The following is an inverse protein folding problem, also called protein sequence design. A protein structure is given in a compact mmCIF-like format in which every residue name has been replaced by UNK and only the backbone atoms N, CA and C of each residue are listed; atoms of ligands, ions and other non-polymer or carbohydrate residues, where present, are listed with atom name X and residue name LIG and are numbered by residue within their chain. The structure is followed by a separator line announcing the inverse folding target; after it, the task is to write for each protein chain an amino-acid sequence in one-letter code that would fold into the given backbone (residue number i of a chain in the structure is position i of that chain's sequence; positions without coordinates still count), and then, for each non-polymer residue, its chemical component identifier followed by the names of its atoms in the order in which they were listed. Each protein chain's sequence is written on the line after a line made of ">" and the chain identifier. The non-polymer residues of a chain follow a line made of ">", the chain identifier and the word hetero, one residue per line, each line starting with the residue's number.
data_IF_348963200755
#
_entry.id   IF_348963200755
#
_cell.length_a   1.000
_cell.length_b   1.000
_cell.length_c   1.000
_cell.angle_alpha   90.00
_cell.angle_beta   90.00
_cell.angle_gamma   90.00
#
_symmetry.space_group_name_H-M   'P 1'
#
loop_
_entity.id
_entity.type
_entity.pdbx_description
1 polymer ?
#
# COMPACT_ATOMS: atom_id res chain seq x y z
N UNK A 1 -4.27 26.82 -3.59
CA UNK A 1 -5.22 26.38 -3.30
C UNK A 1 -6.22 26.01 -4.31
N UNK A 2 -6.68 25.07 -4.29
CA UNK A 2 -7.84 24.68 -5.58
C UNK A 2 -7.46 23.79 -6.22
N UNK A 3 -6.28 22.53 -6.74
CA UNK A 3 -6.89 21.58 -6.61
C UNK A 3 -6.65 19.92 -6.43
N UNK A 4 -6.81 19.99 -5.30
CA UNK A 4 -6.81 18.59 -4.22
C UNK A 4 -8.06 17.92 -4.14
N UNK A 5 -9.15 18.41 -4.67
CA UNK A 5 -10.60 18.16 -4.50
C UNK A 5 -11.42 17.30 -5.54
N UNK A 6 -10.86 17.89 -7.01
CA UNK A 6 -11.48 17.33 -8.09
C UNK A 6 -11.52 15.48 -8.26
N UNK A 7 -10.17 14.96 -8.42
CA UNK A 7 -9.85 13.77 -8.53
C UNK A 7 -10.73 13.00 -7.39
N UNK A 8 -10.54 12.90 -5.98
CA UNK A 8 -11.35 12.10 -4.90
C UNK A 8 -13.09 12.00 -4.28
N UNK A 9 -14.01 12.32 -5.91
CA UNK A 9 -14.99 12.77 -5.41
C UNK A 9 -15.86 11.73 -6.59
N UNK A 10 -15.00 10.71 -7.60
CA UNK A 10 -15.13 10.26 -8.48
C UNK A 10 -15.40 8.13 -8.37
N UNK A 11 -14.59 8.26 -7.22
CA UNK A 11 -14.42 6.89 -6.39
C UNK A 11 -14.94 6.37 -5.62
N UNK A 12 -15.81 7.35 -5.20
CA UNK A 12 -17.09 6.66 -3.93
C UNK A 12 -18.26 5.97 -4.24
N UNK A 13 -18.44 5.10 -5.75
CA UNK A 13 -19.43 4.53 -5.68
C UNK A 13 -19.30 2.30 -6.23
N UNK A 14 -17.94 2.16 -5.79
CA UNK A 14 -17.72 0.85 -5.82
C UNK A 14 -16.65 0.16 -4.59
N UNK A 15 -16.62 0.91 -3.65
CA UNK A 15 -15.99 0.26 -2.72
C UNK A 15 -16.07 -1.28 -2.39
N UNK A 16 -16.50 -2.07 -2.71
CA UNK A 16 -16.95 -3.36 -2.55
C UNK A 16 -16.19 -4.08 -2.10
N UNK A 17 -15.24 -3.80 -0.43
CA UNK A 17 -14.82 -4.94 -0.14
C UNK A 17 -15.64 -5.63 0.56
N UNK A 18 -16.22 -6.95 -0.09
CA UNK A 18 -16.64 -7.81 -0.10
C UNK A 18 -16.56 -8.37 1.60
N UNK A 19 -17.61 -8.02 2.44
CA UNK A 19 -17.47 -8.35 3.89
C UNK A 19 -17.87 -9.70 3.64
N UNK A 20 -18.66 -10.62 2.31
CA UNK A 20 -18.35 -11.96 2.51
C UNK A 20 -17.20 -13.12 2.00
N UNK A 21 -15.92 -12.02 1.56
CA UNK A 21 -14.65 -12.90 1.82
C UNK A 21 -14.49 -12.98 2.99
N UNK A 22 -13.78 -12.25 3.91
CA UNK A 22 -13.82 -12.39 5.36
C UNK A 22 -14.91 -13.30 5.90
N UNK A 23 -15.73 -13.66 6.00
CA UNK A 23 -16.77 -14.76 6.23
C UNK A 23 -16.43 -16.10 5.56
N UNK A 24 -16.20 -16.29 4.39
CA UNK A 24 -15.61 -17.41 3.99
C UNK A 24 -14.53 -17.78 4.75
N UNK A 25 -13.93 -17.37 4.96
CA UNK A 25 -12.10 -17.59 5.84
C UNK A 25 -12.94 -18.12 7.57
N UNK A 26 -14.11 -17.64 8.07
CA UNK A 26 -14.53 -17.53 9.03
C UNK A 26 -15.14 -19.38 9.26
N UNK A 27 -15.57 -20.02 8.58
CA UNK A 27 -15.90 -21.00 8.58
C UNK A 27 -15.02 -22.62 9.27
N UNK A 28 -13.55 -22.11 9.26
CA UNK A 28 -12.47 -22.89 9.51
C UNK A 28 -12.23 -22.87 11.18
N UNK A 29 -12.57 -21.70 11.89
CA UNK A 29 -12.12 -21.27 13.31
C UNK A 29 -13.22 -21.32 14.18
N UNK A 30 -13.60 -22.53 14.61
CA UNK A 30 -14.61 -22.19 15.42
C UNK A 30 -14.33 -21.41 16.70
N UNK A 31 -15.41 -20.78 17.41
CA UNK A 31 -15.87 -21.10 18.69
C UNK A 31 -15.00 -19.57 19.17
N UNK A 32 -15.02 -18.36 18.86
CA UNK A 32 -14.95 -16.49 19.73
C UNK A 32 -15.99 -16.14 18.76
N UNK A 33 -17.44 -15.88 19.28
CA UNK A 33 -18.20 -14.85 18.85
C UNK A 33 -17.78 -13.63 19.33
N UNK A 34 -16.31 -12.78 18.82
CA UNK A 34 -15.81 -11.43 18.72
C UNK A 34 -17.38 -11.31 17.95
N UNK A 35 -18.25 -10.20 18.57
CA UNK A 35 -19.52 -9.74 17.85
C UNK A 35 -19.34 -9.66 16.25
N UNK A 36 -19.89 -10.19 15.73
CA UNK A 36 -19.70 -10.08 14.07
C UNK A 36 -19.84 -8.48 13.60
N UNK A 37 -21.15 -7.79 14.63
CA UNK A 37 -21.10 -6.25 14.49
C UNK A 37 -20.32 -5.51 14.26
N UNK A 38 -19.16 -5.94 15.86
CA UNK A 38 -18.39 -5.12 16.45
C UNK A 38 -17.17 -5.29 15.50
N UNK A 39 -16.58 -5.97 15.22
CA UNK A 39 -15.54 -5.87 13.36
C UNK A 39 -16.09 -5.48 12.54
N UNK A 40 -17.57 -5.18 12.19
CA UNK A 40 -18.23 -4.68 11.07
C UNK A 40 -17.75 -2.67 10.98
N UNK A 41 -18.32 -2.41 12.23
CA UNK A 41 -18.21 -1.35 12.36
C UNK A 41 -16.31 -1.04 12.53
N UNK A 42 -16.27 -1.51 13.03
CA UNK A 42 -14.15 -1.46 12.61
C UNK A 42 -13.43 -1.38 11.58
N UNK A 43 -14.14 -2.69 10.58
CA UNK A 43 -13.89 -2.19 8.62
C UNK A 43 -14.79 -0.72 7.93
N UNK A 44 -15.86 -0.54 8.42
CA UNK A 44 -16.57 0.49 7.88
C UNK A 44 -15.62 1.60 7.66
N UNK A 45 -15.35 2.36 9.66
CA UNK A 45 -14.54 3.32 10.03
C UNK A 45 -13.18 3.36 9.10
N UNK A 46 -12.43 2.28 9.48
CA UNK A 46 -11.54 2.25 8.94
C UNK A 46 -10.74 1.65 6.92
N UNK A 47 -12.09 1.12 6.35
CA UNK A 47 -11.62 0.97 4.94
C UNK A 47 -10.68 1.34 4.33
N UNK A 48 -11.62 3.00 4.31
CA UNK A 48 -10.57 3.95 3.30
C UNK A 48 -9.23 4.51 3.76
N UNK A 49 -8.94 4.74 4.97
CA UNK A 49 -7.71 4.93 5.50
C UNK A 49 -6.73 3.50 5.42
N UNK A 50 -7.00 2.22 5.51
CA UNK A 50 -6.44 1.35 5.02
C UNK A 50 -6.15 1.17 3.80
N UNK A 51 -7.04 1.38 2.61
CA UNK A 51 -6.87 1.34 1.13
C UNK A 51 -6.29 2.18 0.33
N UNK A 52 -6.63 3.68 1.15
CA UNK A 52 -5.70 4.83 0.60
C UNK A 52 -3.96 4.47 1.37
N UNK A 53 -3.52 3.68 2.17
CA UNK A 53 -2.64 3.64 2.66
C UNK A 53 -1.80 2.90 1.80
N UNK A 54 -2.48 1.38 1.63
CA UNK A 54 -2.12 0.23 0.82
C UNK A 54 -1.50 1.15 -0.57
N UNK A 55 -2.93 1.75 -1.20
CA UNK A 55 -2.47 2.26 -2.59
C UNK A 55 -1.19 3.60 -2.25
N UNK A 56 -0.79 3.94 -1.30
CA UNK A 56 0.19 4.69 -1.46
C UNK A 56 1.49 3.82 -1.92
N UNK A 57 1.39 2.94 -1.02
CA UNK A 57 2.74 2.16 -1.41
C UNK A 57 3.09 1.22 -2.57
N UNK A 58 1.67 0.89 -3.03
CA UNK A 58 1.43 -0.15 -4.70
C UNK A 58 1.86 0.50 -5.86
N UNK A 59 0.58 1.95 -5.63
CA UNK A 59 0.60 2.70 -6.88
C UNK A 59 -0.40 2.12 -7.68
N UNK A 60 -1.09 0.96 -7.43
CA UNK A 60 -2.30 0.04 -7.72
C UNK A 60 -3.13 -0.10 -7.53
N UNK A 61 -4.63 0.19 -8.20
CA UNK A 61 -5.84 -0.17 -7.24
C UNK A 61 -6.57 -1.48 -7.12
N UNK A 62 -6.15 -2.25 -7.85
CA UNK A 62 -6.48 -3.99 -7.85
C UNK A 62 -5.43 -4.70 -6.10
N UNK A 63 -4.08 -4.26 -6.53
CA UNK A 63 -2.89 -4.81 -5.77
C UNK A 63 -3.30 -4.50 -3.98
N UNK A 64 -3.81 -2.58 -4.02
CA UNK A 64 -4.35 -2.26 -3.04
C UNK A 64 -5.32 -2.67 -2.05
N UNK A 65 -6.42 -2.98 -3.22
CA UNK A 65 -7.24 -3.79 -2.47
C UNK A 65 -7.32 -4.90 -2.07
N UNK A 66 -6.51 -5.68 -2.52
CA UNK A 66 -6.30 -6.77 -1.98
C UNK A 66 -5.49 -6.69 -0.71
N UNK A 67 -4.59 -6.35 -0.99
CA UNK A 67 -3.85 -5.75 0.63
C UNK A 67 -4.68 -5.41 1.36
N UNK A 68 -5.96 -4.62 1.06
CA UNK A 68 -6.57 -4.17 2.23
C UNK A 68 -7.40 -5.04 2.71
N UNK A 69 -7.94 -6.36 1.61
CA UNK A 69 -8.53 -7.27 2.60
C UNK A 69 -7.86 -8.31 3.04
N UNK A 70 -6.39 -8.35 3.49
CA UNK A 70 -5.59 -9.46 3.85
C UNK A 70 -5.30 -8.44 5.08
N UNK A 71 -5.05 -6.77 5.41
CA UNK A 71 -4.58 -6.32 6.46
C UNK A 71 -6.08 -6.79 7.08
N UNK A 72 -7.32 -6.31 6.71
CA UNK A 72 -8.77 -6.96 7.67
C UNK A 72 -8.37 -8.09 8.42
N UNK A 73 -8.13 -9.37 7.36
CA UNK A 73 -8.10 -10.83 7.82
C UNK A 73 -6.99 -10.75 8.87
N UNK A 74 -6.33 -10.10 8.65
CA UNK A 74 -5.15 -10.10 9.64
C UNK A 74 -5.13 -9.74 10.93
N UNK A 75 -6.03 -8.40 11.08
CA UNK A 75 -6.71 -7.67 11.83
C UNK A 75 -7.48 -7.83 12.99
N UNK A 76 -8.38 -9.20 12.27
CA UNK A 76 -9.24 -9.52 12.98
C UNK A 76 -8.88 -11.22 13.61
N UNK A 77 -7.77 -11.63 12.96
CA UNK A 77 -7.27 -12.57 13.87
C UNK A 77 -6.58 -12.26 15.04
N UNK A 78 -5.59 -10.98 14.79
CA UNK A 78 -4.74 -10.83 16.03
C UNK A 78 -5.51 -9.85 16.87
N UNK A 79 -6.93 -9.03 16.95
CA UNK A 79 -7.73 -8.44 17.04
C UNK A 79 -7.63 -9.12 19.04
N UNK A 80 -8.01 -9.82 19.22
CA UNK A 80 -8.04 -10.30 20.79
C UNK A 80 -6.52 -10.18 21.85
N UNK A 81 -5.40 -9.91 20.79
CA UNK A 81 -4.45 -9.73 21.01
C UNK A 81 -3.98 -8.11 21.41
N UNK A 82 -4.74 -7.63 20.80
CA UNK A 82 -4.69 -5.51 20.62
C UNK A 82 -4.61 -5.46 22.08
N UNK A 83 -3.59 -4.98 22.66
CA UNK A 83 -3.48 -4.48 23.81
C UNK A 83 -3.95 -3.24 24.36
N UNK A 84 -4.44 -2.61 23.20
CA UNK A 84 -4.83 -0.73 23.59
C UNK A 84 -4.09 0.14 23.76
N UNK A 85 -3.02 -0.32 23.76
CA UNK A 85 -1.54 0.77 24.31
C UNK A 85 -1.26 1.96 22.83
N UNK A 86 -2.11 1.68 21.51
CA UNK A 86 -2.07 2.45 20.73
C UNK A 86 -3.73 2.86 20.12
N UNK A 87 -3.76 3.78 18.83
CA UNK A 87 -4.98 4.10 18.98
C UNK A 87 -5.44 2.50 17.87
N UNK A 88 -6.88 2.49 18.00
CA UNK A 88 -6.99 0.95 16.63
C UNK A 88 -6.50 1.73 15.00
N UNK A 89 -6.86 2.67 14.93
CA UNK A 89 -6.11 3.36 13.51
C UNK A 89 -4.09 3.03 13.44
N UNK A 90 -4.08 3.09 14.58
CA UNK A 90 -2.30 3.40 14.50
C UNK A 90 -2.13 2.09 14.20
N UNK A 91 -2.49 1.13 14.86
CA UNK A 91 -1.98 -0.17 15.02
C UNK A 91 -2.61 -1.05 13.28
N UNK A 92 -3.74 -0.66 12.78
CA UNK A 92 -4.12 -1.07 11.80
C UNK A 92 -3.12 -0.39 10.45
N UNK A 93 -2.75 0.68 10.51
CA UNK A 93 -1.80 1.16 9.52
C UNK A 93 -0.75 0.75 9.62
N UNK A 94 0.37 0.21 10.73
CA UNK A 94 1.12 -0.59 10.82
C UNK A 94 1.06 -2.17 10.42
N UNK A 95 0.01 -3.08 9.78
CA UNK A 95 -0.68 -3.94 9.47
C UNK A 95 -0.54 -3.54 7.85
N UNK A 96 -1.10 -2.97 7.32
CA UNK A 96 -1.53 -2.18 6.03
C UNK A 96 -0.05 -1.93 5.47
N UNK A 97 0.98 -1.05 6.51
CA UNK A 97 2.47 -0.93 5.88
C UNK A 97 2.96 -1.99 5.95
N UNK A 98 2.91 -3.01 6.89
CA UNK A 98 3.71 -4.43 6.75
C UNK A 98 3.41 -4.85 5.47
N UNK A 99 2.24 -5.21 4.86
CA UNK A 99 1.45 -6.24 4.20
C UNK A 99 2.00 -5.52 2.86
N UNK A 100 1.87 -4.27 2.55
CA UNK A 100 2.18 -3.48 1.41
C UNK A 100 3.79 -3.99 0.97
N UNK A 101 4.52 -3.06 2.17
CA UNK A 101 6.12 -3.69 2.15
C UNK A 101 6.41 -5.03 1.28
N UNK A 102 5.60 -6.14 1.97
CA UNK A 102 5.60 -7.73 2.10
C UNK A 102 5.42 -8.06 -0.09
N UNK A 103 3.92 -7.36 0.08
CA UNK A 103 3.39 -7.18 -1.43
C UNK A 103 4.63 -6.60 -2.40
N UNK A 104 5.52 -5.43 -1.71
CA UNK A 104 6.19 -5.14 -3.13
C UNK A 104 7.38 -6.16 -3.46
N UNK A 105 8.09 -6.33 -1.72
CA UNK A 105 9.22 -7.75 -2.08
C UNK A 105 9.03 -8.71 -2.17
N UNK A 106 7.76 -9.00 -2.43
CA UNK A 106 7.27 -10.65 -3.27
C UNK A 106 6.98 -10.49 -4.90
N UNK A 107 6.69 -9.07 -5.28
CA UNK A 107 6.56 -9.00 -6.49
C UNK A 107 7.98 -8.36 -7.08
N UNK A 108 8.77 -7.61 -6.06
CA UNK A 108 10.09 -7.62 -6.68
C UNK A 108 10.82 -9.29 -6.90
N UNK A 109 10.98 -9.89 -5.90
CA UNK A 109 11.46 -11.17 -6.28
C UNK A 109 11.01 -11.98 -7.32
N UNK A 110 9.64 -12.01 -7.37
CA UNK A 110 8.76 -12.78 -8.51
C UNK A 110 9.35 -12.12 -10.07
N UNK A 111 9.60 -10.39 -10.49
CA UNK A 111 10.51 -10.39 -11.50
C UNK A 111 11.66 -11.20 -11.66
N UNK A 112 12.44 -10.93 -11.04
CA UNK A 112 13.80 -11.15 -10.87
C UNK A 112 14.48 -12.76 -10.94
N UNK A 113 13.13 -13.58 -10.66
CA UNK A 113 13.02 -14.94 -10.77
C UNK A 113 13.06 -14.92 -12.15
N UNK A 114 11.54 -14.34 -12.94
CA UNK A 114 11.12 -14.69 -14.53
C UNK A 114 12.64 -14.19 -14.97
N UNK A 115 12.94 -12.80 -14.69
CA UNK A 115 14.30 -12.75 -15.62
C UNK A 115 15.25 -12.84 -15.74
N UNK A 116 15.61 -14.00 -14.53
CA UNK A 116 16.82 -15.15 -14.79
C UNK A 116 15.89 -16.48 -15.26
N UNK A 117 15.18 -16.81 -14.90
CA UNK A 117 14.33 -18.00 -16.48
C UNK A 117 14.99 -17.32 -17.52
N UNK A 118 14.55 -16.32 -18.05
CA UNK A 118 15.05 -15.95 -19.27
C UNK A 118 16.30 -15.67 -19.66
N UNK A 119 17.41 -15.54 -18.70
CA UNK A 119 18.59 -15.26 -19.11
C UNK A 119 19.06 -16.89 -19.16
N UNK A 120 18.57 -17.67 -18.39
CA UNK A 120 19.17 -19.24 -18.28
C UNK A 120 18.63 -20.28 -19.55
N UNK A 121 18.06 -19.68 -19.94
CA UNK A 121 16.92 -20.51 -21.34
C UNK A 121 15.81 -21.69 -20.59
N UNK A 122 15.51 -21.57 -19.84
CA UNK A 122 14.31 -22.23 -18.94
C UNK A 122 12.97 -22.11 -19.35
N UNK A 123 12.41 -21.79 -20.51
CA UNK A 123 11.56 -21.30 -21.32
C UNK A 123 10.06 -22.22 -20.58
N UNK A 124 9.42 -21.35 -19.47
CA UNK A 124 7.88 -22.18 -19.28
C UNK A 124 6.72 -21.63 -20.68
N UNK A 125 6.08 -22.60 -21.38
CA UNK A 125 5.22 -22.19 -22.55
C UNK A 125 4.28 -21.39 -21.55
N UNK A 126 4.09 -21.12 -20.51
CA UNK A 126 2.91 -20.30 -19.69
C UNK A 126 3.11 -19.00 -19.30
N UNK A 127 4.30 -18.88 -19.09
CA UNK A 127 4.48 -17.17 -19.02
C UNK A 127 4.59 -16.09 -20.15
N UNK A 128 4.27 -16.65 -21.41
CA UNK A 128 3.70 -15.65 -22.52
C UNK A 128 2.39 -15.05 -22.78
N UNK A 129 1.26 -15.24 -22.14
CA UNK A 129 0.04 -14.40 -21.89
C UNK A 129 -0.03 -13.41 -20.87
N UNK A 130 0.73 -12.31 -20.29
CA UNK A 130 0.47 -11.43 -19.36
C UNK A 130 0.28 -9.68 -20.40
N UNK A 131 -0.87 -10.27 -21.39
CA UNK A 131 -1.32 -8.98 -22.08
C UNK A 131 -2.06 -7.83 -21.02
N UNK A 132 -1.60 -6.79 -20.65
CA UNK A 132 -1.87 -5.62 -19.92
C UNK A 132 -3.52 -5.52 -20.61
N UNK A 133 -4.65 -6.05 -19.33
CA UNK A 133 -6.07 -5.64 -19.52
C UNK A 133 -5.84 -4.08 -19.34
N UNK A 134 -6.37 -3.56 -20.01
CA UNK A 134 -6.81 -2.17 -20.12
C UNK A 134 -7.80 -2.05 -20.94
N UNK A 135 -9.39 -1.75 -20.43
CA UNK A 135 -10.31 -1.34 -21.25
C UNK A 135 -10.21 0.31 -21.39
N UNK A 136 -9.48 1.16 -21.60
CA UNK A 136 -9.37 2.32 -21.43
C UNK A 136 -8.08 2.77 -22.71
N UNK A 137 -8.62 4.22 -23.33
CA UNK A 137 -7.81 4.35 -24.47
C UNK A 137 -6.32 5.06 -24.48
N UNK A 138 -5.86 4.29 -25.32
CA UNK A 138 -4.57 4.19 -25.41
C UNK A 138 -3.21 5.67 -24.69
N UNK A 139 -4.23 7.12 -25.15
CA UNK A 139 -3.58 8.29 -25.04
C UNK A 139 -3.74 8.89 -23.88
N UNK A 140 -4.44 8.70 -23.18
CA UNK A 140 -4.95 8.69 -21.55
C UNK A 140 -4.26 8.35 -20.81
N UNK A 141 -4.26 6.45 -21.00
CA UNK A 141 -3.37 5.81 -20.18
C UNK A 141 -2.13 6.16 -20.47
N UNK A 142 -0.81 6.58 -21.73
CA UNK A 142 0.18 6.91 -21.76
C UNK A 142 0.62 8.07 -20.56
N UNK A 143 0.30 9.21 -20.79
CA UNK A 143 0.40 10.53 -20.21
C UNK A 143 0.21 9.93 -18.51
N UNK A 144 -0.72 9.43 -18.23
CA UNK A 144 -1.11 8.92 -16.66
C UNK A 144 -0.03 8.37 -15.73
N UNK A 145 0.05 6.96 -17.05
CA UNK A 145 0.91 6.23 -16.54
C UNK A 145 2.77 6.48 -15.91
N UNK A 146 3.23 7.08 -17.21
CA UNK A 146 4.63 7.46 -17.30
C UNK A 146 4.92 8.14 -15.63
N UNK A 147 3.94 9.68 -15.37
CA UNK A 147 4.49 10.14 -14.41
C UNK A 147 3.67 8.94 -12.98
N UNK A 148 3.24 8.42 -13.00
CA UNK A 148 2.64 7.13 -12.19
C UNK A 148 3.58 6.25 -12.10
N UNK A 149 3.96 5.69 -13.35
CA UNK A 149 5.86 4.78 -13.04
C UNK A 149 6.76 5.77 -12.67
N UNK A 150 7.10 6.89 -13.17
CA UNK A 150 7.88 7.50 -12.47
C UNK A 150 8.26 7.63 -10.67
N UNK A 151 7.12 8.10 -10.47
CA UNK A 151 6.82 8.03 -8.90
C UNK A 151 7.35 6.73 -8.34
N UNK A 152 6.63 5.97 -8.87
CA UNK A 152 6.82 4.12 -8.73
C UNK A 152 8.38 3.84 -8.44
N UNK A 153 9.20 4.26 -9.51
CA UNK A 153 10.61 4.02 -9.58
C UNK A 153 11.07 4.77 -8.67
N UNK A 154 10.65 6.10 -8.74
CA UNK A 154 11.00 6.76 -7.47
C UNK A 154 11.28 6.38 -6.28
N UNK A 155 9.90 5.89 -5.47
CA UNK A 155 9.78 5.46 -4.01
C UNK A 155 9.84 4.26 -4.12
N UNK A 156 10.38 3.08 -5.00
CA UNK A 156 10.64 1.98 -5.23
C UNK A 156 12.35 1.74 -4.95
N UNK A 157 12.89 3.19 -4.90
CA UNK A 157 14.47 3.44 -4.59
C UNK A 157 14.51 3.10 -3.23
N UNK A 158 13.82 3.69 -2.40
CA UNK A 158 13.81 4.61 -1.04
C UNK A 158 13.73 3.02 0.01
N UNK A 159 14.62 3.20 0.97
CA UNK A 159 14.62 2.13 2.22
C UNK A 159 13.31 1.96 2.62
N UNK A 160 12.72 0.89 3.20
CA UNK A 160 11.42 1.04 3.65
C UNK A 160 10.86 1.74 4.57
N UNK A 161 11.84 1.92 5.49
CA UNK A 161 11.72 2.70 6.51
C UNK A 161 11.69 4.24 5.99
N UNK A 162 12.23 4.97 5.09
CA UNK A 162 12.50 6.38 4.16
C UNK A 162 11.11 6.43 3.87
N UNK A 163 10.37 5.20 3.24
CA UNK A 163 9.54 5.14 2.34
C UNK A 163 8.27 5.77 3.45
N UNK A 164 8.15 4.75 4.21
CA UNK A 164 7.03 4.72 4.81
C UNK A 164 6.95 5.92 6.03
N UNK A 165 7.99 6.89 6.75
CA UNK A 165 7.94 7.96 6.95
C UNK A 165 7.77 9.10 6.10
N UNK A 166 8.12 9.21 4.97
CA UNK A 166 7.83 10.26 3.85
C UNK A 166 6.59 9.95 3.82
N UNK A 167 5.56 8.81 2.91
CA UNK A 167 4.60 8.78 3.04
C UNK A 167 3.47 9.46 4.09
N UNK A 168 3.58 8.51 5.30
CA UNK A 168 3.13 8.96 6.76
C UNK A 168 2.95 10.64 6.30
N UNK A 169 4.16 11.23 6.71
CA UNK A 169 4.83 12.67 6.97
C UNK A 169 3.57 13.54 5.45
N UNK A 170 4.02 13.19 4.20
CA UNK A 170 2.88 14.23 3.14
C UNK A 170 2.23 13.67 2.38
N UNK A 171 1.64 12.24 2.70
CA UNK A 171 0.51 12.22 2.16
C UNK A 171 -0.67 11.94 3.04
N UNK A 172 -0.43 11.36 4.06
CA UNK A 172 -0.88 11.17 5.45
C UNK A 172 -0.89 12.64 6.95
N UNK A 173 -0.32 12.98 6.05
CA UNK A 173 -0.19 14.33 7.17
C UNK A 173 0.09 14.05 8.42
N UNK A 174 0.33 13.12 9.18
CA UNK A 174 0.86 12.86 10.70
C UNK A 174 1.64 13.72 11.20
N UNK A 175 1.43 13.98 12.12
CA UNK A 175 2.59 14.49 13.25
C UNK A 175 3.97 13.70 13.11
N UNK A 176 5.77 14.38 13.58
CA UNK A 176 6.30 13.99 13.83
C UNK A 176 6.41 12.67 14.53
N UNK A 177 5.57 13.08 16.02
CA UNK A 177 4.93 12.22 17.17
C UNK A 177 4.18 10.92 16.50
N UNK A 178 3.19 11.22 15.86
CA UNK A 178 2.67 9.78 15.64
C UNK A 178 2.94 9.07 14.66
N UNK A 179 3.93 9.55 13.51
CA UNK A 179 5.05 9.32 12.96
C UNK A 179 5.77 8.20 13.60
N UNK A 180 6.29 8.60 14.94
CA UNK A 180 7.21 8.06 15.59
C UNK A 180 6.40 6.72 16.41
N UNK A 181 4.91 6.73 16.95
CA UNK A 181 4.10 6.53 17.69
C UNK A 181 3.82 4.63 16.55
N UNK A 182 3.58 5.00 15.51
CA UNK A 182 3.31 4.20 14.13
C UNK A 182 4.28 3.35 13.62
N UNK A 183 5.71 4.09 14.19
CA UNK A 183 7.11 3.29 13.31
C UNK A 183 7.61 2.48 14.45
N UNK A 184 6.89 3.01 15.88
CA UNK A 184 8.08 2.59 16.78
C UNK A 184 9.62 2.70 16.93
N UNK A 185 9.51 4.35 16.90
CA UNK A 185 10.93 4.67 16.73
C UNK A 185 10.62 5.99 17.53
N UNK A 186 11.73 7.18 17.53
CA UNK A 186 11.92 8.57 17.97
C UNK A 186 11.50 9.62 16.66
N UNK A 187 11.41 10.81 17.80
CA UNK A 187 10.85 11.75 16.57
C UNK A 187 12.23 12.09 16.04
N UNK A 188 13.48 12.29 16.56
CA UNK A 188 14.33 12.20 15.49
C UNK A 188 14.65 11.29 14.68
N UNK A 189 14.51 10.24 15.39
CA UNK A 189 14.63 9.62 13.73
C UNK A 189 13.78 9.25 12.76
N UNK A 190 12.65 9.97 12.82
CA UNK A 190 11.24 10.30 11.87
C UNK A 190 12.11 11.45 11.04
N UNK A 191 12.93 12.69 11.86
CA UNK A 191 12.77 13.80 10.96
C UNK A 191 14.08 13.19 10.68
N UNK A 192 14.74 12.76 10.69
CA UNK A 192 16.24 12.62 9.99
C UNK A 192 15.91 11.29 8.27
N UNK A 193 14.98 10.30 8.90
CA UNK A 193 14.44 9.38 7.57
C UNK A 193 13.47 9.87 6.81
N UNK A 194 12.68 11.01 7.18
CA UNK A 194 11.36 12.19 6.35
C UNK A 194 12.57 13.20 5.22
N UNK A 195 13.69 13.77 6.20
CA UNK A 195 14.82 14.59 5.67
C UNK A 195 15.55 14.00 4.31
N UNK A 196 16.20 12.61 4.32
CA UNK A 196 16.91 11.66 3.80
C UNK A 196 15.75 11.10 2.10
N UNK A 197 14.58 10.86 2.70
CA UNK A 197 13.45 10.14 1.61
C UNK A 197 13.30 11.23 0.57
N UNK A 198 13.20 12.84 1.34
CA UNK A 198 12.94 13.81 0.03
C UNK A 198 14.34 14.00 -0.22
N UNK A 199 15.51 13.99 -0.30
CA UNK A 199 17.27 14.13 -0.83
C UNK A 199 17.09 13.30 -1.63
N UNK A 200 16.79 12.05 -1.33
CA UNK A 200 16.69 11.36 -2.38
C UNK A 200 15.85 10.83 -3.73
N UNK A 201 14.56 11.25 -3.22
CA UNK A 201 13.58 11.99 -4.21
C UNK A 201 14.03 12.78 -5.10
N UNK A 202 14.13 13.97 -4.51
CA UNK A 202 14.86 15.37 -5.32
C UNK A 202 16.26 14.61 -6.27
N UNK A 203 17.04 13.98 -5.83
CA UNK A 203 17.89 13.58 -6.65
C UNK A 203 17.39 12.52 -7.68
N UNK A 204 17.00 11.58 -7.75
CA UNK A 204 16.39 10.74 -8.36
C UNK A 204 15.43 11.18 -9.83
N UNK A 205 14.74 11.95 -8.94
CA UNK A 205 13.83 12.88 -10.25
C UNK A 205 14.42 14.04 -10.72
N UNK A 206 15.10 14.81 -9.85
CA UNK A 206 16.25 15.72 -11.46
C UNK A 206 16.94 14.81 -12.09
N UNK A 207 17.88 13.53 -11.73
CA UNK A 207 17.86 13.29 -13.15
C UNK A 207 17.59 12.49 -13.77
N UNK A 208 16.26 12.52 -13.42
CA UNK A 208 15.25 12.04 -14.83
C UNK A 208 14.83 12.98 -15.76
N UNK A 209 14.55 14.18 -15.05
CA UNK A 209 14.40 15.63 -15.69
C UNK A 209 15.43 16.75 -16.53
N UNK A 210 16.68 15.88 -16.08
CA UNK A 210 17.64 16.68 -16.79
C UNK A 210 17.77 15.36 -17.92
N UNK A 211 17.42 14.67 -17.97
CA UNK A 211 17.89 13.40 -19.45
C UNK A 211 16.69 13.48 -20.50
N UNK A 212 15.33 14.23 -20.49
CA UNK A 212 15.14 14.58 -21.15
C UNK A 212 15.31 16.20 -21.97
#
# INVERSE_FOLDING_TARGET
>A
MMFSGILMLRACESSNISLEQVNQQRLKRNGHSIQEDDFSTIVAEHQDMVLNTCFRFVLNREDAEDIAQEVFIEAYRSLENFRKESKLSTWLYRIAVTKSLDHLRKKKRKKRFSSLKRVIGLHDPTEELALPSSTATPEEVLSGNERTEILQDALSSLPDNQKTAFLLSKYDGYSNQEIADIMQTTVSAVESLVHRAKKSLQNKLEKHYKKQ
#
